data_IF_017217680928
#
_entry.id   IF_017217680928
#
_cell.length_a   1.000
_cell.length_b   1.000
_cell.length_c   1.000
_cell.angle_alpha   90.00
_cell.angle_beta   90.00
_cell.angle_gamma   90.00
#
_symmetry.space_group_name_H-M   'P 1'
#
loop_
_entity.id
_entity.type
_entity.pdbx_description
1 polymer ?
#
# COMPACT_ATOMS: atom_id res chain seq x y z
N UNK A 1 11.50 -0.43 -7.54
CA UNK A 1 9.83 -0.35 -8.23
C UNK A 1 9.20 0.38 -6.88
N UNK A 2 8.26 1.05 -6.89
CA UNK A 2 7.26 1.72 -5.84
C UNK A 2 6.61 0.98 -5.05
N UNK A 3 6.61 1.34 -3.55
CA UNK A 3 6.61 0.80 -2.80
C UNK A 3 7.59 -0.04 -2.67
N UNK A 4 8.43 -0.73 -2.95
CA UNK A 4 9.46 -1.93 -2.86
C UNK A 4 10.72 -1.65 -1.55
N UNK A 5 10.99 -2.46 -0.95
CA UNK A 5 12.35 -2.09 0.51
C UNK A 5 13.10 -1.74 -0.64
N UNK A 6 14.08 -1.25 0.14
CA UNK A 6 15.53 -0.89 -0.41
C UNK A 6 16.56 -0.89 0.44
N UNK A 7 17.39 -1.75 0.27
CA UNK A 7 18.21 -2.04 1.21
C UNK A 7 19.65 -1.18 1.64
N UNK A 8 20.09 -1.34 2.32
CA UNK A 8 21.41 -0.52 2.91
C UNK A 8 22.56 -0.71 1.90
N UNK A 9 23.48 -0.04 1.51
CA UNK A 9 23.76 0.13 -0.10
C UNK A 9 23.44 1.64 -0.78
N UNK A 10 24.35 1.69 -2.13
CA UNK A 10 24.55 2.42 -2.52
C UNK A 10 22.90 2.93 -3.41
N UNK A 11 22.94 4.54 -3.64
CA UNK A 11 21.30 4.74 -4.22
C UNK A 11 22.04 6.02 -5.24
N UNK A 12 21.24 5.86 -6.11
CA UNK A 12 21.48 6.74 -7.18
C UNK A 12 20.12 7.23 -8.19
N UNK A 13 20.57 8.16 -7.66
CA UNK A 13 18.85 9.18 -8.85
C UNK A 13 19.90 9.88 -10.14
N UNK A 14 19.28 9.71 -11.30
CA UNK A 14 19.93 10.09 -12.12
C UNK A 14 19.25 11.87 -12.31
N UNK A 15 18.40 11.76 -12.82
CA UNK A 15 17.13 13.12 -12.74
C UNK A 15 15.82 12.71 -11.88
N UNK A 16 15.37 14.02 -11.97
CA UNK A 16 13.93 14.17 -11.58
C UNK A 16 13.77 14.08 -9.96
N UNK A 17 12.84 13.40 -9.43
CA UNK A 17 12.57 13.51 -7.98
C UNK A 17 12.19 12.01 -7.05
N UNK A 18 12.39 11.54 -6.69
CA UNK A 18 12.04 10.37 -5.54
C UNK A 18 11.73 10.45 -4.09
N UNK A 19 10.58 10.11 -3.37
CA UNK A 19 10.22 10.17 -2.15
C UNK A 19 11.26 8.85 -1.74
N UNK A 20 11.87 8.53 -0.54
CA UNK A 20 12.14 7.68 0.23
C UNK A 20 11.43 7.84 1.91
N UNK A 21 11.19 6.84 2.51
CA UNK A 21 10.30 6.72 3.76
C UNK A 21 11.36 5.00 3.87
N UNK A 22 12.26 5.86 4.97
CA UNK A 22 12.90 4.94 6.11
C UNK A 22 12.49 4.33 7.14
N UNK A 23 12.49 3.00 7.54
CA UNK A 23 12.08 2.29 8.44
C UNK A 23 11.86 2.93 9.85
N UNK A 24 13.14 3.88 10.15
CA UNK A 24 13.26 4.69 11.35
C UNK A 24 11.57 6.03 11.30
N UNK A 25 10.95 6.04 10.43
CA UNK A 25 10.53 7.37 10.08
C UNK A 25 10.65 8.41 9.71
N UNK A 26 11.89 9.04 9.32
CA UNK A 26 11.85 9.54 8.46
C UNK A 26 11.87 10.27 6.64
N UNK A 27 11.29 10.61 6.31
CA UNK A 27 10.80 11.05 4.98
C UNK A 27 11.46 11.82 3.88
N UNK A 28 12.45 11.31 2.84
CA UNK A 28 13.62 12.14 2.25
C UNK A 28 12.82 12.53 0.63
N UNK A 29 12.81 13.42 0.67
CA UNK A 29 12.73 13.70 -1.15
C UNK A 29 14.22 14.03 -1.95
N UNK A 30 14.18 13.13 -2.27
CA UNK A 30 15.63 13.46 -3.71
C UNK A 30 15.36 14.15 -4.73
N UNK A 31 16.06 14.91 -4.77
CA UNK A 31 15.98 16.11 -6.28
C UNK A 31 17.08 15.90 -7.39
N UNK A 32 16.67 16.27 -8.14
CA UNK A 32 17.68 16.15 -9.42
C UNK A 32 18.77 14.97 -9.43
N UNK A 33 19.80 15.13 -9.79
CA UNK A 33 20.68 13.65 -9.67
C UNK A 33 21.40 13.90 -8.17
N UNK A 34 21.34 12.61 -7.82
CA UNK A 34 21.54 12.34 -6.31
C UNK A 34 22.27 11.26 -6.02
N UNK A 35 23.66 11.02 -5.77
CA UNK A 35 24.73 9.62 -5.52
C UNK A 35 24.47 9.77 -3.34
N UNK A 36 24.19 8.91 -3.17
CA UNK A 36 23.60 8.43 -1.50
C UNK A 36 24.08 7.24 -1.57
N UNK A 37 24.29 6.73 -0.60
CA UNK A 37 24.26 5.44 0.24
C UNK A 37 23.17 5.19 1.88
N UNK A 38 22.25 4.27 1.21
CA UNK A 38 21.16 3.66 2.76
C UNK A 38 22.46 3.39 3.68
N UNK A 39 22.64 3.93 4.70
CA UNK A 39 23.20 3.23 5.93
C UNK A 39 22.24 2.54 6.75
N UNK A 40 21.22 2.73 6.97
CA UNK A 40 20.30 1.94 8.06
C UNK A 40 18.86 2.69 7.88
N UNK A 41 17.84 2.26 8.77
CA UNK A 41 16.75 3.24 8.59
C UNK A 41 16.68 4.14 9.14
N UNK A 42 18.01 4.76 10.14
CA UNK A 42 18.09 5.89 10.43
C UNK A 42 19.28 6.65 10.09
N UNK A 43 19.67 5.98 9.19
CA UNK A 43 20.66 7.07 8.61
C UNK A 43 20.94 6.95 7.48
N UNK A 44 21.64 7.92 6.40
CA UNK A 44 22.10 8.47 4.56
C UNK A 44 23.24 8.82 4.93
N UNK A 45 24.15 8.86 4.07
CA UNK A 45 25.22 9.15 3.64
C UNK A 45 24.75 10.13 2.19
N UNK A 46 24.80 11.22 2.33
CA UNK A 46 24.74 12.06 1.03
C UNK A 46 26.40 12.43 0.36
N UNK A 47 26.52 12.13 -1.34
CA UNK A 47 27.60 12.23 -1.98
C UNK A 47 27.66 13.08 -2.48
N UNK A 48 26.73 13.15 -3.49
CA UNK A 48 26.74 14.78 -4.16
C UNK A 48 24.79 14.59 -4.42
N UNK A 49 24.57 15.89 -4.43
CA UNK A 49 22.87 16.07 -4.43
C UNK A 49 22.32 16.83 -3.59
N UNK A 50 21.32 17.03 -3.60
CA UNK A 50 20.05 17.75 -2.92
C UNK A 50 19.24 16.46 -2.14
N UNK A 51 19.03 16.58 -0.93
CA UNK A 51 18.11 15.64 0.17
C UNK A 51 17.17 16.44 1.01
N UNK A 52 16.11 16.94 0.95
CA UNK A 52 15.22 16.89 1.33
C UNK A 52 14.64 16.23 3.17
N UNK A 53 14.89 16.67 4.16
CA UNK A 53 14.21 15.26 5.30
C UNK A 53 13.11 15.92 5.92
N UNK A 54 12.47 15.53 5.94
CA UNK A 54 10.93 15.86 7.24
C UNK A 54 11.33 14.69 7.66
N UNK A 55 11.51 14.98 9.37
CA UNK A 55 11.45 13.80 10.07
C UNK A 55 10.77 14.04 11.27
N UNK A 56 9.36 13.28 11.60
CA UNK A 56 8.62 13.58 12.70
C UNK A 56 8.78 13.31 14.19
N UNK A 57 8.65 13.77 15.18
CA UNK A 57 8.95 13.44 16.56
C UNK A 57 9.61 12.30 16.86
N UNK A 58 8.60 11.63 16.24
CA UNK A 58 9.07 10.13 17.18
C UNK A 58 10.12 9.22 16.35
N UNK A 59 10.37 9.59 15.28
CA UNK A 59 11.67 9.46 14.38
C UNK A 59 12.82 10.67 14.62
N UNK A 60 12.74 11.61 15.80
CA UNK A 60 14.18 12.16 15.92
C UNK A 60 15.41 11.61 16.40
N UNK A 61 16.46 11.74 15.73
CA UNK A 61 17.71 11.31 15.59
C UNK A 61 18.08 10.83 14.43
N UNK A 62 17.55 11.31 13.31
CA UNK A 62 17.81 10.88 11.94
C UNK A 62 18.83 11.62 11.85
N UNK A 63 20.27 10.66 11.32
CA UNK A 63 21.74 11.36 10.71
C UNK A 63 21.57 11.18 9.25
N UNK A 64 22.17 12.57 8.65
CA UNK A 64 22.20 12.65 7.53
C UNK A 64 24.09 12.78 7.26
N UNK A 65 25.15 12.19 6.64
CA UNK A 65 26.05 12.25 7.05
C UNK A 65 26.64 12.97 5.53
N UNK A 66 27.53 14.18 5.48
CA UNK A 66 27.69 14.38 4.45
C UNK A 66 29.31 14.72 4.22
N UNK A 67 30.09 15.34 3.14
CA UNK A 67 31.51 15.81 3.52
C UNK A 67 31.27 17.00 4.60
N UNK A 68 32.20 16.11 5.35
CA UNK A 68 33.20 17.53 6.65
C UNK A 68 32.28 17.46 7.75
N UNK A 69 31.22 16.98 7.52
CA UNK A 69 30.26 16.49 9.24
C UNK A 69 29.01 15.50 9.24
N UNK A 70 28.53 15.54 10.27
CA UNK A 70 27.17 14.80 10.28
C UNK A 70 26.04 15.77 10.91
N UNK A 71 24.80 15.41 10.04
CA UNK A 71 23.46 16.45 10.70
C UNK A 71 22.90 15.57 11.24
N UNK A 72 22.29 15.77 12.94
CA UNK A 72 21.41 14.91 13.36
C UNK A 72 20.45 15.75 13.31
N UNK A 73 19.25 15.16 13.49
CA UNK A 73 17.72 15.42 13.55
C UNK A 73 17.15 15.83 14.83
N UNK A 74 16.91 16.94 15.37
CA UNK A 74 15.82 16.87 16.51
C UNK A 74 14.55 16.91 16.45
N UNK A 75 13.80 16.41 15.82
CA UNK A 75 12.17 16.46 15.37
C UNK A 75 12.06 17.89 13.94
N UNK A 76 12.99 17.39 13.16
CA UNK A 76 12.65 18.94 11.80
C UNK A 76 12.54 18.21 10.51
N UNK A 77 12.56 19.62 9.72
CA UNK A 77 12.47 19.92 8.23
C UNK A 77 13.88 20.44 8.10
N UNK A 78 14.64 19.70 7.04
CA UNK A 78 16.06 20.60 6.77
C UNK A 78 16.33 20.08 5.31
N UNK A 79 17.79 20.44 4.63
CA UNK A 79 17.74 20.36 3.01
C UNK A 79 19.33 20.49 2.92
N UNK A 80 19.64 19.32 2.80
CA UNK A 80 21.46 19.36 2.44
C UNK A 80 21.49 19.08 1.24
N UNK A 81 22.42 19.84 0.77
CA UNK A 81 23.05 20.20 -0.65
C UNK A 81 24.45 19.52 -0.13
N UNK A 82 24.79 18.94 -1.39
CA UNK A 82 26.37 18.74 -1.76
C UNK A 82 27.05 18.87 -2.64
N UNK A 83 27.73 20.10 -3.31
CA UNK A 83 27.93 20.36 -4.47
C UNK A 83 29.29 19.16 -4.76
N UNK A 84 29.77 19.25 -6.00
CA UNK A 84 30.44 18.35 -6.72
C UNK A 84 32.20 18.78 -5.97
N UNK A 85 32.17 19.90 -5.53
CA UNK A 85 33.66 20.18 -4.77
C UNK A 85 33.31 19.27 -3.10
N UNK A 86 32.25 19.10 -3.00
CA UNK A 86 32.07 18.05 -1.35
C UNK A 86 32.55 19.00 -0.72
N UNK A 87 31.93 20.10 -1.18
CA UNK A 87 31.11 21.32 0.46
C UNK A 87 29.46 21.13 0.65
N UNK A 88 29.42 21.00 1.39
CA UNK A 88 28.04 20.46 2.22
C UNK A 88 27.01 21.91 2.97
N UNK A 89 26.01 22.53 2.33
CA UNK A 89 25.29 23.13 3.01
C UNK A 89 23.85 23.00 3.48
N UNK A 90 23.27 22.77 4.74
CA UNK A 90 22.64 22.46 5.55
C UNK A 90 21.70 23.73 5.82
N UNK A 91 20.67 23.93 5.38
CA UNK A 91 19.41 24.42 5.86
C UNK A 91 18.41 24.23 6.53
N UNK A 92 17.74 24.68 7.44
CA UNK A 92 17.17 24.68 8.47
C UNK A 92 15.83 25.08 8.24
N UNK A 93 14.87 24.34 7.78
CA UNK A 93 13.04 25.08 7.20
C UNK A 93 11.90 25.43 8.39
N UNK A 94 12.43 23.84 9.51
CA UNK A 94 11.38 23.95 10.37
C UNK A 94 11.79 23.53 11.57
N UNK A 95 12.22 23.95 12.81
CA UNK A 95 12.78 23.37 14.03
C UNK A 95 14.49 23.65 14.46
N UNK A 96 14.84 22.74 14.64
CA UNK A 96 16.34 22.34 14.76
C UNK A 96 16.92 21.15 14.43
N UNK A 97 18.01 21.33 14.11
CA UNK A 97 19.32 20.34 13.64
C UNK A 97 20.77 20.65 14.44
N UNK A 98 21.32 19.28 15.08
CA UNK A 98 22.76 19.88 15.37
C UNK A 98 23.76 19.16 14.38
N UNK A 99 24.75 20.19 13.83
CA UNK A 99 25.44 19.66 13.04
C UNK A 99 26.91 19.71 13.77
N UNK A 100 27.36 18.14 13.70
CA UNK A 100 28.17 17.87 14.16
C UNK A 100 29.48 17.59 12.98
N UNK A 101 30.61 19.40 12.87
CA UNK A 101 31.39 18.80 12.09
C UNK A 101 32.53 18.10 12.01
N UNK A 102 33.57 17.47 11.35
CA UNK A 102 34.41 16.67 11.62
C UNK A 102 35.59 17.25 12.53
N UNK A 103 35.26 18.40 12.41
CA UNK A 103 36.55 19.24 13.04
C UNK A 103 36.27 20.59 14.08
N UNK A 104 36.17 20.71 15.50
CA UNK A 104 35.50 21.53 16.19
C UNK A 104 34.27 21.05 17.06
N UNK A 105 33.21 21.85 17.69
CA UNK A 105 32.08 21.76 18.56
C UNK A 105 30.99 20.80 17.76
N UNK A 106 29.81 20.54 18.02
CA UNK A 106 28.75 20.68 17.51
C UNK A 106 27.80 21.68 17.91
N UNK A 107 27.32 22.39 16.74
CA UNK A 107 26.53 23.70 16.11
C UNK A 107 24.87 23.46 16.33
N UNK A 108 24.06 24.14 17.27
CA UNK A 108 22.78 24.27 16.83
C UNK A 108 22.16 24.77 16.16
N UNK A 109 21.50 24.38 14.56
CA UNK A 109 21.07 25.36 13.51
C UNK A 109 19.52 25.60 14.32
N UNK A 110 18.83 26.37 13.86
CA UNK A 110 17.52 26.62 14.01
C UNK A 110 16.68 26.98 12.37
N UNK A 111 15.49 27.32 12.39
CA UNK A 111 14.67 27.58 11.95
C UNK A 111 14.83 28.53 11.13
N UNK A 112 14.88 28.94 9.52
CA UNK A 112 15.78 29.61 8.91
C UNK A 112 17.32 30.43 8.57
N UNK A 113 18.16 29.32 9.54
CA UNK A 113 19.42 29.54 9.32
C UNK A 113 20.09 28.67 8.46
N UNK A 114 21.51 28.55 8.12
CA UNK A 114 22.06 27.57 7.22
C UNK A 114 23.53 27.58 7.69
N UNK A 115 24.69 27.01 6.88
CA UNK A 115 25.89 26.32 7.79
C UNK A 115 26.13 25.38 6.49
N UNK A 116 27.83 25.82 5.86
CA UNK A 116 28.66 25.67 4.61
C UNK A 116 29.33 24.54 5.75
N UNK A 117 29.89 23.16 5.69
CA UNK A 117 30.34 22.04 6.05
C UNK A 117 31.83 22.32 5.27
N UNK A 118 32.79 22.43 4.92
CA UNK A 118 33.99 22.11 3.85
C UNK A 118 34.52 20.94 4.31
N UNK A 119 34.91 19.82 3.25
CA UNK A 119 35.70 19.14 3.28
C UNK A 119 36.52 18.82 4.77
N UNK A 120 37.36 19.31 4.61
CA UNK A 120 38.62 19.81 5.75
C UNK A 120 37.56 19.54 7.54
N UNK A 121 36.49 19.95 7.23
CA UNK A 121 35.65 19.68 8.55
C UNK A 121 34.96 21.25 9.12
N UNK A 122 36.32 22.15 8.27
CA UNK A 122 35.77 23.73 8.87
C UNK A 122 33.82 23.89 8.49
N UNK A 123 33.88 24.81 9.12
CA UNK A 123 31.67 25.60 8.98
C UNK A 123 32.17 26.65 8.93
N UNK A 124 31.17 27.30 8.42
CA UNK A 124 31.15 28.83 8.47
C UNK A 124 29.65 28.61 7.96
N UNK A 125 29.07 29.91 8.93
CA UNK A 125 27.26 30.39 8.30
C UNK A 125 27.29 30.46 6.91
N UNK A 126 25.91 30.65 6.11
CA UNK A 126 26.00 30.77 5.00
C UNK A 126 24.23 31.61 5.33
N UNK A 127 24.24 31.85 3.72
CA UNK A 127 22.42 32.34 3.87
C UNK A 127 21.47 31.28 3.52
N UNK A 128 20.76 31.39 3.85
CA UNK A 128 19.46 29.87 3.95
C UNK A 128 19.02 30.27 2.22
N UNK A 129 19.48 29.23 1.63
CA UNK A 129 18.58 29.47 0.29
C UNK A 129 17.70 28.25 0.46
N UNK A 130 16.47 28.64 1.39
CA UNK A 130 15.42 28.18 1.41
C UNK A 130 14.42 28.18 0.02
N UNK A 131 14.22 26.41 -0.27
CA UNK A 131 13.39 26.03 -1.58
C UNK A 131 11.79 26.89 -1.12
N UNK A 132 11.39 27.47 -1.77
CA UNK A 132 10.21 28.44 -1.11
C UNK A 132 9.03 27.36 -0.97
N UNK A 133 8.85 26.37 -1.64
CA UNK A 133 7.45 25.21 -1.72
C UNK A 133 8.07 23.71 -2.04
N UNK A 134 9.30 23.29 -1.12
CA UNK A 134 10.03 22.21 -1.97
C UNK A 134 9.20 20.62 -1.74
N UNK A 135 7.59 20.83 -0.24
CA UNK A 135 7.38 19.64 -0.01
C UNK A 135 5.52 19.90 -0.81
N UNK A 136 5.32 21.44 -0.95
CA UNK A 136 4.11 21.67 -1.67
C UNK A 136 3.98 21.72 -3.25
N UNK A 137 5.24 21.99 -3.97
CA UNK A 137 5.26 21.47 -5.36
C UNK A 137 5.56 19.86 -5.43
N UNK A 138 5.59 18.97 -4.10
CA UNK A 138 5.68 17.39 -4.21
C UNK A 138 3.86 17.19 -4.54
N UNK A 139 3.53 17.78 -4.90
CA UNK A 139 1.80 17.30 -5.62
C UNK A 139 2.34 16.78 -6.82
N UNK A 140 2.74 15.75 -6.73
CA UNK A 140 2.72 14.76 -8.02
C UNK A 140 1.34 14.32 -8.22
N UNK A 141 0.39 14.82 -9.12
CA UNK A 141 -0.61 14.93 -9.37
C UNK A 141 -0.48 13.04 -9.56
N UNK A 142 -2.18 12.96 -8.94
CA UNK A 142 -2.27 11.22 -9.08
C UNK A 142 -2.50 10.88 -10.00
N UNK A 143 -2.42 11.27 -11.53
CA UNK A 143 -2.82 11.21 -13.15
C UNK A 143 -1.35 11.03 -13.62
N UNK A 144 -0.07 11.65 -12.62
CA UNK A 144 0.82 11.00 -13.46
C UNK A 144 1.89 10.07 -12.41
N UNK A 145 1.26 9.86 -11.78
CA UNK A 145 1.54 8.19 -10.61
C UNK A 145 1.21 7.05 -11.48
N UNK A 146 0.22 7.18 -12.45
CA UNK A 146 -0.12 6.01 -13.33
C UNK A 146 0.72 5.79 -14.20
N UNK A 147 1.20 3.65 -14.08
CA UNK A 147 1.96 3.53 -14.83
C UNK A 147 1.15 2.54 -16.19
N UNK A 148 1.22 2.62 -17.09
CA UNK A 148 0.73 1.51 -18.58
C UNK A 148 1.31 0.16 -17.68
N UNK A 149 0.44 -0.57 -17.52
CA UNK A 149 0.65 -1.89 -16.96
C UNK A 149 0.15 -2.14 -15.62
N UNK A 150 0.58 -0.95 -14.49
CA UNK A 150 0.34 -0.96 -13.46
C UNK A 150 -0.87 -2.24 -12.47
N UNK A 151 -2.37 -1.92 -13.82
CA UNK A 151 -3.00 -2.57 -13.43
C UNK A 151 -3.16 -3.74 -13.92
N UNK A 152 -3.13 -4.88 -13.30
CA UNK A 152 -2.67 -6.06 -13.34
C UNK A 152 -3.63 -7.59 -13.43
N UNK A 153 -5.00 -6.96 -12.93
CA UNK A 153 -6.44 -7.47 -12.82
C UNK A 153 -7.29 -6.49 -12.40
N UNK A 154 -8.59 -6.33 -13.29
CA UNK A 154 -9.72 -5.50 -12.99
C UNK A 154 -11.04 -6.23 -13.16
N UNK A 155 -11.96 -5.98 -12.28
CA UNK A 155 -13.03 -6.53 -12.75
C UNK A 155 -14.30 -5.72 -11.82
N UNK A 156 -15.32 -4.99 -12.37
CA UNK A 156 -15.98 -4.05 -12.14
C UNK A 156 -17.56 -4.31 -12.03
N UNK A 157 -17.91 -5.88 -12.75
CA UNK A 157 -18.84 -6.79 -12.78
C UNK A 157 -20.06 -5.97 -13.60
N UNK A 158 -19.57 -5.20 -14.73
CA UNK A 158 -20.02 -4.70 -15.58
C UNK A 158 -20.89 -6.02 -16.18
N UNK A 159 -21.54 -6.67 -16.30
CA UNK A 159 -22.13 -7.29 -16.79
C UNK A 159 -23.62 -7.04 -16.91
N UNK A 160 -24.66 -6.79 -18.31
CA UNK A 160 -25.93 -6.96 -17.85
C UNK A 160 -26.69 -6.90 -16.60
N UNK A 161 -27.36 -6.30 -16.07
CA UNK A 161 -28.37 -6.49 -14.78
C UNK A 161 -28.47 -8.01 -14.98
N UNK A 162 -28.80 -8.48 -14.00
CA UNK A 162 -29.62 -9.97 -14.17
C UNK A 162 -28.51 -11.32 -13.46
N UNK A 163 -29.78 -12.36 -13.82
CA UNK A 163 -28.97 -13.77 -12.95
C UNK A 163 -28.26 -14.23 -14.51
N UNK A 164 -26.84 -14.52 -14.03
CA UNK A 164 -26.03 -15.43 -15.22
C UNK A 164 -25.37 -16.65 -14.87
N UNK A 165 -25.41 -17.63 -15.82
CA UNK A 165 -24.19 -18.67 -15.91
C UNK A 165 -22.82 -17.87 -15.14
N UNK A 166 -21.71 -18.23 -14.22
CA UNK A 166 -20.75 -17.71 -13.89
C UNK A 166 -19.54 -17.75 -15.21
N UNK A 167 -19.87 -18.92 -15.49
CA UNK A 167 -19.08 -19.58 -16.96
C UNK A 167 -19.48 -18.10 -18.39
N UNK A 168 -20.41 -17.63 -18.44
CA UNK A 168 -20.68 -16.41 -18.99
C UNK A 168 -20.14 -14.89 -18.82
N UNK A 169 -19.88 -14.52 -17.26
CA UNK A 169 -18.95 -13.60 -16.79
C UNK A 169 -17.84 -13.64 -17.58
N UNK A 170 -17.57 -12.70 -18.33
CA UNK A 170 -16.04 -12.66 -18.88
C UNK A 170 -15.11 -11.31 -18.94
N UNK A 171 -16.26 -10.66 -18.46
CA UNK A 171 -15.55 -9.04 -18.16
C UNK A 171 -14.18 -8.81 -17.50
N UNK A 172 -13.97 -7.17 -17.41
CA UNK A 172 -12.60 -7.06 -16.64
C UNK A 172 -11.79 -8.01 -17.70
N UNK A 173 -10.39 -7.27 -16.82
CA UNK A 173 -8.86 -7.69 -17.46
C UNK A 173 -7.96 -8.28 -16.65
N UNK A 174 -7.19 -9.07 -17.13
CA UNK A 174 -6.07 -9.80 -16.24
C UNK A 174 -6.84 -10.90 -15.89
N UNK A 175 -7.71 -11.74 -16.26
CA UNK A 175 -7.88 -12.69 -15.91
C UNK A 175 -8.01 -14.40 -16.53
N UNK A 176 -7.34 -15.37 -16.59
CA UNK A 176 -7.10 -16.28 -17.53
C UNK A 176 -8.63 -17.50 -18.13
N UNK A 177 -9.95 -16.92 -17.75
CA UNK A 177 -10.98 -17.56 -17.92
C UNK A 177 -12.47 -16.76 -17.52
N UNK A 178 -13.50 -17.31 -17.46
CA UNK A 178 -14.88 -16.59 -16.87
C UNK A 178 -14.80 -17.14 -14.87
N UNK A 179 -15.64 -16.63 -14.79
CA UNK A 179 -15.76 -16.67 -13.51
C UNK A 179 -16.56 -17.99 -13.07
N UNK A 180 -16.45 -18.86 -12.15
CA UNK A 180 -16.97 -20.20 -11.92
C UNK A 180 -17.34 -20.35 -10.55
N UNK A 181 -17.87 -21.35 -10.25
CA UNK A 181 -18.02 -22.34 -8.74
C UNK A 181 -16.55 -22.63 -8.70
N UNK A 182 -16.46 -22.27 -7.10
CA UNK A 182 -15.31 -22.89 -6.16
C UNK A 182 -14.89 -24.65 -6.50
N UNK A 183 -14.36 -24.59 -6.91
CA UNK A 183 -13.79 -26.55 -7.17
C UNK A 183 -12.39 -26.89 -6.32
N UNK A 184 -12.27 -27.82 -6.17
CA UNK A 184 -10.68 -28.42 -6.13
C UNK A 184 -10.31 -28.28 -7.57
N UNK A 185 -9.05 -29.56 -7.63
CA UNK A 185 -8.13 -29.40 -8.74
C UNK A 185 -8.68 -30.57 -9.60
N UNK A 186 -9.38 -31.27 -9.22
CA UNK A 186 -10.24 -32.17 -10.15
C UNK A 186 -11.52 -31.70 -10.58
N UNK A 187 -11.63 -30.57 -10.26
CA UNK A 187 -13.28 -29.65 -10.63
C UNK A 187 -14.10 -30.27 -9.99
N UNK A 188 -14.32 -30.87 -8.78
CA UNK A 188 -15.34 -31.18 -7.64
C UNK A 188 -15.52 -30.08 -6.97
N UNK A 189 -16.77 -29.82 -6.77
CA UNK A 189 -16.99 -29.13 -6.12
C UNK A 189 -17.32 -28.94 -4.62
N UNK A 190 -15.98 -28.08 -4.32
CA UNK A 190 -15.96 -28.16 -3.06
C UNK A 190 -16.62 -27.29 -1.67
N UNK A 191 -17.79 -27.15 -1.67
CA UNK A 191 -18.23 -25.62 -1.65
C UNK A 191 -20.08 -25.96 -1.32
N UNK A 192 -20.60 -26.28 -0.67
CA UNK A 192 -22.24 -26.21 0.11
C UNK A 192 -23.18 -25.17 -0.33
N UNK A 193 -22.51 -23.59 -0.91
CA UNK A 193 -23.92 -23.24 -0.89
C UNK A 193 -24.91 -23.50 -2.14
N UNK A 194 -26.06 -22.79 -1.74
CA UNK A 194 -27.36 -23.42 -2.97
C UNK A 194 -27.01 -22.44 -4.00
N UNK A 195 -26.78 -21.15 -4.06
CA UNK A 195 -26.78 -20.70 -5.41
C UNK A 195 -25.89 -20.60 -6.57
N UNK A 196 -25.68 -21.18 -7.41
CA UNK A 196 -25.33 -21.51 -8.65
C UNK A 196 -25.27 -20.43 -9.86
N UNK A 197 -25.51 -19.27 -9.35
CA UNK A 197 -25.73 -18.56 -10.73
C UNK A 197 -25.15 -16.91 -10.02
N UNK A 198 -24.36 -16.37 -10.58
CA UNK A 198 -24.14 -14.80 -10.33
C UNK A 198 -25.30 -13.81 -11.05
N UNK A 199 -25.59 -12.93 -9.81
CA UNK A 199 -26.55 -11.91 -10.14
C UNK A 199 -25.90 -10.76 -10.29
N UNK A 200 -25.60 -9.80 -11.75
CA UNK A 200 -25.44 -8.34 -11.15
C UNK A 200 -26.05 -7.28 -11.90
N UNK A 201 -25.93 -6.11 -10.79
CA UNK A 201 -26.65 -5.03 -11.30
C UNK A 201 -25.89 -3.78 -11.54
N UNK A 202 -26.65 -3.08 -12.03
CA UNK A 202 -25.98 -1.29 -12.48
C UNK A 202 -26.62 -0.58 -10.96
N UNK A 203 -25.70 0.52 -11.09
CA UNK A 203 -25.71 1.50 -9.68
C UNK A 203 -25.41 3.03 -10.49
N UNK A 204 -25.95 3.49 -11.12
CA UNK A 204 -25.48 4.76 -12.05
C UNK A 204 -24.65 4.28 -13.46
N UNK A 205 -23.30 4.76 -12.85
CA UNK A 205 -22.42 4.28 -14.19
C UNK A 205 -21.58 3.20 -13.90
N UNK A 206 -22.06 2.65 -12.44
CA UNK A 206 -21.29 1.32 -12.22
C UNK A 206 -21.80 0.08 -11.89
N UNK A 207 -21.00 -1.28 -12.50
CA UNK A 207 -21.63 -2.43 -12.33
C UNK A 207 -21.54 -2.89 -10.84
N UNK A 208 -22.32 -4.37 -10.40
CA UNK A 208 -21.30 -4.65 -9.38
C UNK A 208 -22.37 -6.28 -9.49
N UNK A 209 -21.51 -7.11 -8.76
CA UNK A 209 -22.36 -8.24 -8.16
C UNK A 209 -22.92 -8.26 -6.82
N UNK A 210 -24.07 -8.63 -6.83
CA UNK A 210 -24.61 -8.82 -5.93
C UNK A 210 -24.95 -10.76 -5.30
N UNK A 211 -23.95 -10.39 -4.05
CA UNK A 211 -23.80 -11.50 -3.71
C UNK A 211 -25.11 -11.92 -2.88
N UNK A 212 -26.18 -12.85 -2.65
CA UNK A 212 -27.11 -13.36 -2.12
C UNK A 212 -27.12 -13.39 -0.49
N UNK A 213 -27.65 -13.76 0.33
CA UNK A 213 -27.30 -13.83 1.88
C UNK A 213 -27.25 -15.41 1.89
N UNK A 214 -26.37 -15.43 3.18
CA UNK A 214 -25.65 -17.14 3.04
C UNK A 214 -24.31 -16.81 2.21
N UNK A 215 -23.90 -17.93 2.18
CA UNK A 215 -22.67 -18.32 1.69
C UNK A 215 -22.58 -18.28 0.31
N UNK A 216 -21.41 -17.51 -0.40
CA UNK A 216 -21.53 -17.59 -1.80
C UNK A 216 -19.51 -17.38 -1.94
N UNK A 217 -19.28 -18.73 -2.83
CA UNK A 217 -17.95 -18.41 -3.31
C UNK A 217 -18.22 -18.57 -4.93
N UNK A 218 -16.92 -17.35 -5.22
CA UNK A 218 -16.39 -17.66 -6.90
C UNK A 218 -15.32 -17.66 -6.59
N UNK A 219 -15.15 -18.26 -8.11
CA UNK A 219 -13.21 -18.61 -8.21
C UNK A 219 -12.94 -18.00 -9.52
N UNK A 220 -11.80 -17.38 -9.85
CA UNK A 220 -11.59 -17.08 -11.09
C UNK A 220 -9.63 -17.64 -11.04
N UNK A 221 -9.49 -17.54 -12.34
CA UNK A 221 -8.30 -17.71 -12.64
C UNK A 221 -7.53 -16.41 -13.36
N UNK A 222 -6.44 -16.40 -12.83
CA UNK A 222 -5.65 -15.40 -13.51
C UNK A 222 -4.92 -15.39 -14.44
N UNK A 223 -4.89 -14.61 -15.31
CA UNK A 223 -4.06 -14.85 -16.70
C UNK A 223 -2.88 -14.79 -16.11
N UNK A 224 -1.75 -13.89 -15.34
CA UNK A 224 -0.84 -14.18 -15.21
C UNK A 224 -0.66 -14.85 -13.49
N UNK A 225 -0.42 -15.83 -12.87
CA UNK A 225 -0.10 -16.49 -11.80
C UNK A 225 0.99 -15.36 -10.76
N UNK A 226 0.67 -15.52 -9.74
CA UNK A 226 1.30 -14.57 -8.48
C UNK A 226 2.62 -15.37 -8.35
N UNK A 227 3.68 -15.63 -8.67
CA UNK A 227 4.75 -15.56 -7.95
C UNK A 227 5.45 -15.20 -6.88
N UNK A 228 5.47 -15.86 -5.92
CA UNK A 228 6.09 -15.09 -4.77
C UNK A 228 7.18 -15.71 -4.03
N UNK A 229 8.12 -16.40 -5.28
CA UNK A 229 9.32 -16.65 -4.76
C UNK A 229 10.23 -15.32 -5.46
N UNK A 230 9.49 -14.66 -5.96
CA UNK A 230 10.35 -13.63 -6.90
C UNK A 230 10.37 -12.04 -5.95
N UNK A 231 11.19 -11.27 -6.41
CA UNK A 231 11.02 -9.70 -6.16
C UNK A 231 9.66 -9.08 -6.87
N UNK A 232 9.00 -8.81 -5.71
CA UNK A 232 7.50 -8.08 -6.53
C UNK A 232 7.25 -7.54 -5.79
N UNK A 233 6.06 -6.47 -6.05
CA UNK A 233 4.87 -5.36 -5.24
C UNK A 233 4.05 -5.69 -5.72
N UNK A 234 2.74 -5.92 -4.79
CA UNK A 234 1.54 -6.12 -5.49
C UNK A 234 0.19 -5.32 -4.29
N UNK A 235 -0.78 -4.47 -4.99
CA UNK A 235 -2.02 -4.19 -4.24
C UNK A 235 -2.78 -4.71 -4.63
N UNK A 236 -3.47 -5.68 -3.77
CA UNK A 236 -4.91 -6.15 -4.07
C UNK A 236 -6.07 -5.39 -3.27
N UNK A 237 -6.90 -4.89 -3.62
CA UNK A 237 -8.29 -3.92 -3.28
C UNK A 237 -9.02 -4.78 -4.12
N UNK A 238 -10.33 -5.20 -2.86
CA UNK A 238 -12.14 -5.23 -2.43
C UNK A 238 -12.60 -4.35 -2.48
N UNK A 239 -14.06 -3.27 -3.05
CA UNK A 239 -14.27 -2.65 -2.71
C UNK A 239 -15.47 -3.15 -2.89
N UNK A 240 -16.82 -2.85 -1.23
CA UNK A 240 -17.97 -3.33 -1.41
C UNK A 240 -18.95 -2.41 -0.87
N UNK A 241 -20.43 -2.37 -1.07
CA UNK A 241 -21.40 -1.58 -0.67
C UNK A 241 -22.27 -2.91 0.28
N UNK A 242 -22.44 -2.34 1.34
CA UNK A 242 -23.40 -2.99 2.24
C UNK A 242 -24.67 -2.17 3.11
N UNK A 243 -25.74 -2.53 2.99
CA UNK A 243 -26.95 -2.04 3.35
C UNK A 243 -26.84 -2.34 4.94
N UNK A 244 -26.49 -0.88 5.69
CA UNK A 244 -26.73 -1.22 7.11
C UNK A 244 -28.25 -2.02 7.75
N UNK A 245 -27.57 -2.90 8.39
CA UNK A 245 -28.61 -3.45 8.97
C UNK A 245 -29.85 -3.02 10.13
N UNK A 246 -30.70 -2.66 10.61
CA UNK A 246 -31.30 -1.76 11.39
C UNK A 246 -30.72 -1.92 12.62
N UNK A 247 -30.53 -1.37 13.64
CA UNK A 247 -29.81 -1.52 15.24
C UNK A 247 -30.67 -2.45 15.74
N UNK A 248 -31.89 -2.71 15.81
CA UNK A 248 -32.64 -3.58 16.48
C UNK A 248 -32.63 -5.18 16.22
N UNK A 249 -32.36 -5.12 14.49
CA UNK A 249 -31.54 -6.64 14.05
C UNK A 249 -30.34 -7.26 14.30
N UNK A 250 -29.20 -6.74 14.61
CA UNK A 250 -28.03 -6.48 14.80
C UNK A 250 -27.92 -7.72 16.34
N UNK A 251 -27.37 -8.93 15.85
CA UNK A 251 -26.96 -10.06 17.00
C UNK A 251 -25.65 -9.77 16.77
N UNK A 252 -24.45 -9.79 17.67
CA UNK A 252 -22.97 -9.30 18.03
C UNK A 252 -22.04 -10.28 17.06
N UNK A 253 -23.05 -11.39 16.86
CA UNK A 253 -21.93 -12.61 15.40
C UNK A 253 -22.48 -11.94 14.08
N UNK A 254 -23.67 -11.13 13.85
CA UNK A 254 -23.81 -10.89 12.74
C UNK A 254 -23.71 -9.67 12.56
N UNK A 255 -22.45 -9.08 12.18
CA UNK A 255 -21.92 -8.15 11.90
C UNK A 255 -22.03 -7.85 10.38
N UNK A 256 -22.67 -6.62 9.24
CA UNK A 256 -22.51 -6.68 8.07
C UNK A 256 -21.60 -7.16 7.17
N UNK A 257 -20.50 -6.54 8.01
CA UNK A 257 -19.31 -6.71 6.97
C UNK A 257 -18.53 -7.72 7.43
N UNK A 258 -18.56 -8.88 7.90
CA UNK A 258 -18.01 -9.59 8.43
C UNK A 258 -18.41 -11.06 7.26
N UNK A 259 -17.63 -11.54 7.01
CA UNK A 259 -16.96 -12.84 5.90
C UNK A 259 -17.05 -12.82 4.90
N UNK A 260 -16.89 -11.39 4.55
CA UNK A 260 -16.40 -11.21 2.66
C UNK A 260 -14.83 -11.51 3.08
N UNK A 261 -14.38 -12.20 2.07
CA UNK A 261 -12.50 -12.54 1.86
C UNK A 261 -12.26 -11.97 0.47
N UNK A 262 -11.35 -11.32 -0.43
CA UNK A 262 -10.30 -11.59 -1.58
C UNK A 262 -9.55 -12.60 -0.84
N UNK A 263 -9.25 -14.19 -1.21
CA UNK A 263 -8.11 -15.58 -1.35
C UNK A 263 -7.44 -15.23 -2.92
N UNK A 264 -6.16 -15.42 -2.65
CA UNK A 264 -5.12 -15.63 -3.76
C UNK A 264 -5.30 -17.10 -3.31
N UNK A 265 -4.87 -17.78 -4.26
CA UNK A 265 -4.50 -19.27 -3.87
C UNK A 265 -4.09 -20.14 -4.95
N UNK A 266 -3.41 -21.21 -4.70
CA UNK A 266 -3.14 -22.62 -5.82
C UNK A 266 -4.37 -23.54 -5.39
N UNK A 267 -4.71 -24.09 -6.61
CA UNK A 267 -5.98 -25.26 -6.67
C UNK A 267 -4.97 -26.48 -6.22
N UNK A 268 -4.03 -26.35 -6.62
CA UNK A 268 -3.24 -28.02 -6.75
C UNK A 268 -2.84 -28.47 -5.06
N UNK A 269 -3.49 -29.39 -4.49
CA UNK A 269 -3.21 -29.89 -2.64
C UNK A 269 -2.21 -29.79 -2.57
N UNK A 270 -0.93 -29.78 -2.65
CA UNK A 270 0.05 -30.01 -2.19
C UNK A 270 0.98 -28.13 -1.70
N UNK A 271 0.46 -26.90 -2.09
CA UNK A 271 1.01 -26.25 -1.87
C UNK A 271 0.55 -25.08 -0.91
N UNK A 272 1.84 -24.45 0.20
CA UNK A 272 1.32 -23.92 1.19
C UNK A 272 0.96 -22.47 0.37
N UNK A 273 0.18 -21.92 -0.20
CA UNK A 273 0.22 -20.70 -1.14
C UNK A 273 -1.11 -20.27 -1.12
N UNK A 274 -1.74 -19.76 -0.01
CA UNK A 274 -2.71 -19.17 -0.14
C UNK A 274 -2.58 -17.56 1.22
N UNK A 275 -3.03 -16.57 0.15
CA UNK A 275 -3.14 -15.26 0.75
C UNK A 275 -5.22 -14.71 0.95
N UNK A 276 -4.94 -14.99 2.02
CA UNK A 276 -6.41 -14.16 2.40
C UNK A 276 -6.76 -13.08 3.12
N UNK A 277 -7.26 -12.12 2.47
CA UNK A 277 -7.77 -11.02 3.22
C UNK A 277 -9.29 -10.95 3.26
N UNK A 278 -9.43 -10.51 4.58
CA UNK A 278 -10.95 -10.73 4.83
C UNK A 278 -11.09 -9.35 6.26
N UNK A 279 -12.56 -9.56 6.66
CA UNK A 279 -13.27 -8.68 8.07
C UNK A 279 -13.36 -9.64 8.27
N UNK A 280 -13.46 -9.63 9.66
CA UNK A 280 -13.95 -10.44 10.59
C UNK A 280 -15.26 -10.18 10.98
N UNK A 281 -16.10 -10.96 11.89
CA UNK A 281 -17.34 -10.59 13.00
C UNK A 281 -17.25 -9.27 13.62
N UNK A 282 -16.28 -8.98 14.04
CA UNK A 282 -15.88 -8.04 14.84
C UNK A 282 -15.49 -7.04 14.18
N UNK A 283 -15.57 -7.07 12.75
CA UNK A 283 -15.31 -5.91 11.82
C UNK A 283 -13.17 -5.58 12.00
N UNK A 284 -12.99 -6.66 12.47
CA UNK A 284 -11.34 -6.76 12.43
C UNK A 284 -10.99 -6.94 11.16
N UNK A 285 -10.09 -6.43 10.52
CA UNK A 285 -8.96 -6.70 9.27
C UNK A 285 -8.27 -8.15 9.51
N UNK A 286 -7.86 -9.19 8.88
CA UNK A 286 -7.35 -10.86 9.25
C UNK A 286 -6.64 -11.02 7.45
N UNK A 287 -5.61 -11.20 7.77
CA UNK A 287 -4.89 -11.48 6.92
C UNK A 287 -4.77 -13.48 7.21
N UNK A 288 -4.82 -14.14 6.65
CA UNK A 288 -4.74 -15.49 6.43
C UNK A 288 -3.77 -16.06 5.34
N UNK A 289 -3.04 -17.27 6.12
CA UNK A 289 -1.75 -17.38 5.09
C UNK A 289 -1.58 -19.44 5.29
N UNK A 290 -1.41 -19.52 3.74
CA UNK A 290 -1.37 -21.42 3.92
C UNK A 290 -0.57 -22.25 4.98
N UNK A 291 0.17 -21.39 5.48
CA UNK A 291 1.62 -21.74 6.81
C UNK A 291 0.08 -22.19 8.24
N UNK A 292 -1.10 -21.94 8.20
CA UNK A 292 -2.36 -21.81 9.06
C UNK A 292 -1.85 -20.45 10.19
N UNK A 293 -0.99 -19.77 9.84
CA UNK A 293 -0.40 -18.25 10.47
C UNK A 293 -1.77 -17.43 9.93
N UNK A 294 -2.30 -16.66 11.01
CA UNK A 294 -3.33 -15.57 10.62
C UNK A 294 -3.31 -14.59 11.77
N UNK A 295 -2.91 -13.06 11.10
CA UNK A 295 -3.00 -12.16 12.01
C UNK A 295 -4.11 -11.24 11.70
N UNK A 296 -5.05 -10.87 13.23
CA UNK A 296 -5.94 -10.12 12.72
C UNK A 296 -5.94 -8.65 13.52
N UNK A 297 -6.09 -7.75 13.02
CA UNK A 297 -5.70 -5.92 13.17
C UNK A 297 -6.25 -5.83 14.68
N UNK A 298 -5.87 -5.19 15.82
CA UNK A 298 -6.29 -4.51 17.12
C UNK A 298 -6.94 -3.37 16.77
N UNK A 299 -6.97 -2.85 15.70
CA UNK A 299 -8.06 -1.19 15.07
C UNK A 299 -9.09 -2.25 14.16
N UNK A 300 -10.49 -1.87 14.51
CA UNK A 300 -11.38 -2.39 14.26
C UNK A 300 -11.38 -1.05 12.85
N UNK A 301 -11.97 -1.87 11.50
CA UNK A 301 -12.75 -1.09 10.63
C UNK A 301 -13.95 -0.59 11.00
N UNK A 302 -14.20 1.12 10.58
CA UNK A 302 -15.32 1.42 11.11
C UNK A 302 -16.47 1.22 10.26
N UNK A 303 -17.83 0.88 10.61
CA UNK A 303 -18.98 0.84 10.32
C UNK A 303 -19.94 1.64 9.02
N UNK A 304 -18.90 1.45 7.49
CA UNK A 304 -19.27 1.84 6.47
C UNK A 304 -20.47 1.59 5.77
N UNK A 305 -21.22 2.31 4.63
CA UNK A 305 -22.16 1.80 3.33
C UNK A 305 -21.12 1.17 2.78
N UNK A 306 -19.57 1.74 2.56
CA UNK A 306 -18.93 1.92 1.23
C UNK A 306 -17.54 1.19 2.31
N UNK A 307 -17.13 0.22 1.72
CA UNK A 307 -15.56 0.13 2.13
C UNK A 307 -14.87 -0.35 1.15
N UNK A 308 -13.39 -0.30 1.14
CA UNK A 308 -12.40 -0.38 0.37
C UNK A 308 -11.23 -1.20 1.42
N UNK A 309 -11.20 -2.31 1.54
CA UNK A 309 -10.24 -3.34 1.75
C UNK A 309 -8.63 -3.27 0.54
N UNK A 310 -7.54 -3.07 1.22
CA UNK A 310 -6.50 -3.09 0.42
C UNK A 310 -5.27 -3.47 0.81
N UNK A 311 -4.69 -4.15 0.14
CA UNK A 311 -3.57 -5.45 0.74
C UNK A 311 -2.32 -4.11 0.39
N UNK A 312 -1.41 -4.62 0.53
CA UNK A 312 -0.33 -4.36 0.15
C UNK A 312 0.77 -5.75 0.33
N UNK A 313 1.18 -6.47 -0.65
CA UNK A 313 2.04 -8.11 -0.81
C UNK A 313 2.95 -7.58 -1.62
N UNK A 314 4.34 -8.04 -0.49
CA UNK A 314 5.94 -7.69 -0.56
C UNK A 314 6.31 -8.97 -0.89
N UNK A 315 6.53 -10.01 -1.59
CA UNK A 315 7.12 -11.08 -1.65
C UNK A 315 8.74 -10.67 -2.29
N UNK A 316 9.55 -11.45 -1.84
CA UNK A 316 10.80 -11.20 -1.67
C UNK A 316 11.59 -12.85 -2.36
N UNK A 317 12.77 -12.35 -2.88
CA UNK A 317 13.31 -13.83 -3.41
C UNK A 317 14.31 -13.89 -2.33
N UNK A 318 14.92 -12.68 -1.50
CA UNK A 318 15.72 -13.24 0.11
C UNK A 318 15.13 -12.27 1.15
N UNK A 319 14.61 -12.99 2.46
CA UNK A 319 14.88 -12.39 3.30
C UNK A 319 12.84 -12.99 3.32
N UNK A 320 12.24 -11.98 4.50
CA UNK A 320 10.84 -12.52 4.81
C UNK A 320 9.52 -11.72 3.61
N UNK A 321 8.70 -12.43 3.75
CA UNK A 321 7.20 -11.57 2.55
C UNK A 321 6.45 -10.95 3.65
N UNK A 322 6.43 -9.59 3.12
CA UNK A 322 5.47 -9.10 4.11
C UNK A 322 4.40 -8.53 3.46
N UNK A 323 3.06 -8.49 4.21
CA UNK A 323 2.02 -8.68 3.78
C UNK A 323 1.34 -7.13 5.02
N UNK A 324 0.65 -6.03 3.85
CA UNK A 324 -0.22 -5.31 5.03
C UNK A 324 -1.70 -5.24 4.95
N UNK A 325 -2.41 -4.69 5.32
CA UNK A 325 -3.60 -4.84 5.09
C UNK A 325 -4.01 -3.34 5.87
N UNK A 326 -5.23 -2.93 5.36
CA UNK A 326 -5.79 -1.54 6.07
C UNK A 326 -7.26 -1.63 5.38
N UNK A 327 -8.60 -1.65 6.02
CA UNK A 327 -9.47 -0.99 5.36
C UNK A 327 -9.94 0.76 5.42
N UNK A 328 -10.61 1.04 4.18
CA UNK A 328 -10.55 2.60 4.14
C UNK A 328 -12.40 2.64 3.82
N UNK A 329 -13.04 4.05 4.67
CA UNK A 329 -14.45 4.10 4.33
C UNK A 329 -14.73 5.64 4.36
N UNK A 330 -15.85 5.87 4.64
CA UNK A 330 -15.76 7.69 4.00
C UNK A 330 -15.25 8.48 4.73
N UNK A 331 -15.04 8.32 5.34
CA UNK A 331 -14.32 9.36 7.04
C UNK A 331 -12.67 8.81 7.03
N UNK A 332 -12.30 8.16 6.57
CA UNK A 332 -10.69 7.52 6.28
C UNK A 332 -10.36 7.44 4.57
N UNK A 333 -10.85 8.23 3.48
CA UNK A 333 -10.51 7.26 2.34
C UNK A 333 -9.17 7.68 1.73
N UNK A 334 -8.74 6.33 0.63
CA UNK A 334 -7.51 6.20 0.87
C UNK A 334 -7.20 7.85 -0.32
N UNK A 335 -6.16 7.73 0.13
CA UNK A 335 -5.26 8.97 -0.59
C UNK A 335 -4.73 8.76 -1.87
N UNK A 336 -4.07 9.69 -2.07
CA UNK A 336 -3.08 9.53 -3.10
C UNK A 336 -1.67 8.72 -2.90
N UNK A 337 -1.63 8.17 -1.97
CA UNK A 337 0.07 7.55 -1.54
C UNK A 337 -0.23 6.56 -0.31
N UNK A 338 0.37 5.83 -0.79
CA UNK A 338 0.24 4.91 0.66
C UNK A 338 0.19 5.22 1.77
N UNK A 339 -0.84 4.65 3.04
CA UNK A 339 -0.91 5.33 4.42
C UNK A 339 -0.07 5.16 4.82
N UNK A 340 0.17 5.95 5.96
CA UNK A 340 1.27 5.65 7.08
C UNK A 340 1.59 5.08 7.87
N UNK A 341 0.09 4.50 8.37
CA UNK A 341 -0.01 3.29 9.28
C UNK A 341 -0.86 2.20 8.22
N UNK A 342 -0.64 1.21 8.69
CA UNK A 342 -1.03 -0.13 8.19
C UNK A 342 -2.07 -0.77 9.29
N UNK A 343 -3.45 -1.47 9.92
CA UNK A 343 -3.51 -1.85 10.42
C UNK A 343 -3.32 -3.30 10.77
N UNK A 344 -2.55 -3.77 9.61
CA UNK A 344 -1.56 -4.90 10.03
C UNK A 344 -0.82 -5.15 9.06
N UNK A 345 0.59 -5.46 9.75
CA UNK A 345 1.99 -5.57 9.28
C UNK A 345 2.39 -7.11 9.56
N UNK A 346 2.44 -7.92 8.73
CA UNK A 346 2.78 -9.25 8.84
C UNK A 346 4.52 -9.20 9.14
N UNK A 347 5.02 -10.58 9.74
CA UNK A 347 6.50 -10.58 10.31
C UNK A 347 6.80 -12.15 10.37
N UNK A 348 8.17 -12.55 9.74
CA UNK A 348 8.36 -14.43 9.86
C UNK A 348 7.22 -15.12 8.78
N UNK A 349 7.21 -14.52 7.82
CA UNK A 349 6.45 -15.01 7.11
C UNK A 349 7.10 -15.51 5.53
N UNK A 350 6.84 -16.46 4.98
CA UNK A 350 7.83 -16.77 3.55
C UNK A 350 6.86 -18.08 2.98
N UNK A 351 6.08 -17.12 1.96
CA UNK A 351 5.20 -17.97 0.92
C UNK A 351 5.10 -18.78 0.14
N UNK A 352 6.85 -18.21 -0.82
CA UNK A 352 7.14 -19.38 -1.47
C UNK A 352 6.34 -20.12 -2.38
N UNK A 353 5.23 -19.88 -2.95
CA UNK A 353 4.06 -20.13 -3.75
C UNK A 353 3.87 -19.57 -5.16
N UNK A 354 3.15 -19.90 -5.69
CA UNK A 354 2.68 -19.43 -7.35
C UNK A 354 1.19 -19.59 -7.13
N UNK A 355 0.36 -18.23 -6.96
CA UNK A 355 -1.29 -17.89 -6.69
C UNK A 355 -1.75 -17.96 -7.95
N UNK A 356 -2.39 -18.73 -8.65
CA UNK A 356 -2.83 -18.84 -9.83
C UNK A 356 -4.54 -18.47 -10.16
N UNK A 357 -5.15 -18.58 -8.87
CA UNK A 357 -6.57 -18.05 -8.44
C UNK A 357 -7.07 -17.21 -7.76
N UNK A 358 -7.46 -16.42 -8.04
CA UNK A 358 -8.67 -15.51 -7.17
C UNK A 358 -9.96 -16.52 -6.34
N UNK A 359 -10.11 -15.67 -5.24
CA UNK A 359 -11.65 -16.85 -4.70
C UNK A 359 -12.30 -15.63 -4.17
N UNK A 360 -13.45 -14.92 -4.33
CA UNK A 360 -14.19 -14.31 -4.11
C UNK A 360 -15.27 -15.27 -3.24
N UNK A 361 -15.20 -14.29 -1.54
CA UNK A 361 -16.34 -15.00 -0.59
C UNK A 361 -17.26 -14.28 -0.16
N UNK A 362 -18.71 -13.78 0.09
CA UNK A 362 -19.34 -13.42 0.90
C UNK A 362 -20.31 -14.23 1.70
N UNK A 363 -20.36 -14.04 2.94
CA UNK A 363 -21.41 -14.89 3.44
C UNK A 363 -21.60 -13.80 4.71
N UNK A 364 -23.28 -14.08 5.14
CA UNK A 364 -24.14 -13.11 5.74
C UNK A 364 -25.57 -13.32 6.08
N UNK A 365 -26.18 -12.69 6.91
CA UNK A 365 -27.39 -13.13 7.01
C UNK A 365 -28.47 -11.54 5.77
N UNK A 366 -26.95 -10.61 5.05
CA UNK A 366 -27.51 -10.19 4.52
C UNK A 366 -26.88 -10.04 2.72
N UNK A 367 -27.69 -9.98 1.71
CA UNK A 367 -26.94 -9.17 0.64
C UNK A 367 -25.91 -8.44 0.55
N UNK A 368 -25.02 -8.32 -0.27
CA UNK A 368 -24.05 -7.67 -0.53
C UNK A 368 -23.36 -7.48 -1.73
N UNK A 369 -23.46 -6.03 -2.30
CA UNK A 369 -22.85 -5.30 -3.66
C UNK A 369 -21.41 -5.35 -3.51
N UNK A 370 -21.41 -6.18 -4.14
CA UNK A 370 -19.18 -6.02 -4.25
C UNK A 370 -19.16 -5.53 -5.80
N UNK A 371 -18.39 -4.59 -5.48
CA UNK A 371 -18.47 -3.79 -6.66
C UNK A 371 -17.18 -3.82 -7.82
N UNK A 372 -16.10 -3.83 -7.12
CA UNK A 372 -14.51 -3.69 -7.69
C UNK A 372 -13.93 -4.89 -6.85
N UNK A 373 -12.81 -5.63 -7.57
CA UNK A 373 -12.02 -6.49 -7.37
C UNK A 373 -10.21 -5.86 -8.44
N UNK A 374 -9.63 -5.43 -7.82
CA UNK A 374 -8.73 -5.14 -8.40
C UNK A 374 -6.98 -5.48 -7.98
N UNK A 375 -6.13 -5.94 -8.40
CA UNK A 375 -5.13 -6.22 -8.25
C UNK A 375 -4.10 -5.58 -9.02
N UNK A 376 -2.85 -4.72 -8.47
CA UNK A 376 -2.00 -3.89 -9.38
C UNK A 376 -0.42 -3.80 -9.05
N UNK A 377 0.30 -3.37 -9.74
CA UNK A 377 2.06 -3.52 -8.94
C UNK A 377 2.12 -1.76 -8.31
N UNK A 378 1.13 -0.81 -8.49
CA UNK A 378 0.89 0.72 -7.93
C UNK A 378 -0.01 0.73 -7.07
N UNK A 379 -0.22 1.56 -6.03
CA UNK A 379 -0.49 2.05 -5.04
C UNK A 379 -2.02 2.93 -5.57
N UNK A 380 -1.78 3.83 -6.77
CA UNK A 380 -2.97 4.30 -6.79
C UNK A 380 -3.70 3.36 -8.21
N UNK A 381 -3.28 2.57 -8.30
CA UNK A 381 -3.87 1.68 -9.86
C UNK A 381 -4.90 1.08 -8.55
N UNK A 382 -4.69 0.55 -7.48
CA UNK A 382 -4.94 -0.14 -6.93
C UNK A 382 -6.54 0.20 -5.81
N UNK A 383 -6.39 1.78 -5.88
CA UNK A 383 -7.55 2.30 -5.04
C UNK A 383 -8.04 3.87 -5.86
N UNK A 384 -8.10 3.88 -7.36
CA UNK A 384 -8.09 4.81 -7.76
C UNK A 384 -9.67 4.65 -8.17
N UNK A 385 -10.55 5.69 -8.42
CA UNK A 385 -11.81 5.59 -8.66
C UNK A 385 -12.89 5.10 -7.40
N UNK A 386 -11.99 4.71 -6.25
CA UNK A 386 -13.02 4.63 -4.84
C UNK A 386 -13.31 5.87 -4.63
N UNK A 387 -14.58 6.21 -4.32
CA UNK A 387 -15.38 7.70 -3.21
C UNK A 387 -16.04 6.79 -2.03
N UNK A 388 -16.47 7.75 -1.25
CA UNK A 388 -17.55 7.78 -0.34
C UNK A 388 -18.62 7.46 -0.27
N UNK A 389 -19.30 8.74 -1.79
CA UNK A 389 -20.31 8.72 -1.95
C UNK A 389 -20.44 7.84 -3.26
N UNK A 390 -21.94 6.99 -3.26
CA UNK A 390 -22.18 6.30 -5.07
C UNK A 390 -22.05 7.60 -5.68
N UNK A 391 -21.67 8.03 -7.07
CA UNK A 391 -21.85 8.76 -7.86
C UNK A 391 -23.38 9.06 -7.91
N UNK A 392 -24.31 10.37 -7.76
CA UNK A 392 -25.30 9.90 -7.43
C UNK A 392 -26.36 8.79 -8.17
N UNK A 393 -26.79 8.36 -7.58
CA UNK A 393 -28.58 7.94 -8.36
C UNK A 393 -29.17 9.12 -8.32
N UNK A 394 -29.17 9.52 -9.88
CA UNK A 394 -30.26 9.96 -10.48
C UNK A 394 -31.21 9.21 -10.89
#
# INVERSE_FOLDING_TARGET
NEGGRLNAGPLRLSAGRALLRLDGGAVLLLHGAVDARLESGGSVALLAGEIHAQVPEAAAGFTLRAPGGDVVDLGTEFVTRVSHDSMAEVTVVKGEVEVRPRQGPAQRLTTGKALAMERDGSVRATAARLPVRAWEDWEIKPAAQRREGALLVHDAFESPPGSHDPAALTGGAGWGGPWSLLTDSQGARIYSGASRTMETGAFGNAGAWLAPAGKNLRQRRLAQPLDLAQDAVRYASLAWFEESLPTGRRKPSASPASGLSLTFRSLEDAAPGRVGLRVDHLLRPRIETGMGQGFVSRVRANEGRRLLLVAKILSRREGEDEIMLRVFDADDPPGAWEPEEWDIRTRGLRLDAVLDHVILQSSGPSPRRIEEVRLASAWLDAVTGWSAEMSNDE
#
